data_IF_366418494359
#
_entry.id   IF_366418494359
#
_cell.length_a   1.000
_cell.length_b   1.000
_cell.length_c   1.000
_cell.angle_alpha   90.00
_cell.angle_beta   90.00
_cell.angle_gamma   90.00
#
_symmetry.space_group_name_H-M   'P 1'
#
loop_
_entity.id
_entity.type
_entity.pdbx_description
1 polymer ?
#
# COMPACT_ATOMS: atom_id res chain seq x y z
N UNK A 1 -7.63 -19.65 -3.39
CA UNK A 1 -6.30 -18.75 -2.37
C UNK A 1 -6.43 -17.24 -2.33
N UNK A 2 -7.70 -16.97 -2.09
CA UNK A 2 -8.50 -15.06 -2.00
C UNK A 2 -7.98 -14.98 -0.37
N UNK A 3 -8.35 -15.50 0.03
CA UNK A 3 -7.85 -15.22 2.03
C UNK A 3 -6.32 -14.80 1.88
N UNK A 4 -5.43 -15.12 1.36
CA UNK A 4 -4.24 -15.09 1.81
C UNK A 4 -3.64 -13.30 1.93
N UNK A 5 -4.13 -13.08 0.70
CA UNK A 5 -3.99 -11.76 0.32
C UNK A 5 -4.59 -10.32 1.29
N UNK A 6 -5.64 -11.10 2.24
CA UNK A 6 -6.53 -10.20 3.41
C UNK A 6 -5.79 -9.98 4.41
N UNK A 7 -5.21 -10.91 4.82
CA UNK A 7 -4.51 -11.12 5.55
C UNK A 7 -3.51 -10.14 5.92
N UNK A 8 -2.88 -9.71 4.96
CA UNK A 8 -1.74 -8.76 5.31
C UNK A 8 -2.05 -7.30 5.21
N UNK A 9 -2.91 -6.93 4.78
CA UNK A 9 -4.03 -5.56 4.68
C UNK A 9 -4.36 -5.24 6.01
N UNK A 10 -5.26 -6.34 6.73
CA UNK A 10 -6.13 -6.49 8.06
C UNK A 10 -4.89 -6.48 9.18
N UNK A 11 -3.47 -7.14 8.94
CA UNK A 11 -2.96 -6.58 10.26
C UNK A 11 -1.73 -5.13 9.84
N UNK A 12 -1.73 -4.68 8.74
CA UNK A 12 -1.05 -3.82 8.45
C UNK A 12 -1.69 -2.72 9.41
N UNK A 13 -3.42 -2.93 8.82
CA UNK A 13 -4.59 -1.93 8.99
C UNK A 13 -4.03 -1.28 10.72
N UNK A 14 -4.26 -2.74 11.60
CA UNK A 14 -3.99 -2.71 13.20
C UNK A 14 -3.29 -2.23 13.32
N UNK A 15 -1.61 -2.87 12.75
CA UNK A 15 -0.33 -2.14 12.85
C UNK A 15 -0.36 -0.62 13.03
N UNK A 16 -1.28 0.33 12.32
CA UNK A 16 -1.40 1.34 11.98
C UNK A 16 -2.19 1.87 12.84
N UNK A 17 -3.14 1.49 12.99
CA UNK A 17 -3.65 1.99 14.31
C UNK A 17 -3.20 2.06 16.11
N UNK A 18 -2.79 0.70 16.13
CA UNK A 18 -1.89 0.79 17.35
C UNK A 18 -1.08 1.73 17.41
N UNK A 19 -0.08 1.94 16.63
CA UNK A 19 1.08 3.14 16.59
C UNK A 19 0.49 4.33 16.58
N UNK A 20 -0.70 4.54 15.78
CA UNK A 20 -1.09 6.13 15.97
C UNK A 20 -2.08 6.30 17.15
N UNK A 21 -2.41 5.62 17.68
CA UNK A 21 -2.93 5.38 19.52
C UNK A 21 -1.40 5.35 20.43
N UNK A 22 -0.87 5.07 19.61
CA UNK A 22 0.83 4.85 20.78
C UNK A 22 1.23 6.88 20.39
N UNK A 23 1.25 6.95 19.46
CA UNK A 23 2.05 8.03 19.21
C UNK A 23 0.70 9.27 19.89
N UNK A 24 -0.36 9.00 19.99
CA UNK A 24 -1.41 10.11 21.23
C UNK A 24 -1.05 10.15 22.16
N UNK A 25 -0.64 8.73 22.66
CA UNK A 25 -0.71 8.64 24.34
C UNK A 25 0.42 9.25 24.50
N UNK A 26 1.50 9.10 23.51
CA UNK A 26 3.05 9.33 24.06
C UNK A 26 3.12 10.80 24.56
N UNK A 27 3.93 10.92 25.63
CA UNK A 27 4.16 12.14 26.35
C UNK A 27 6.13 12.66 25.82
N UNK A 28 6.83 11.57 25.46
CA UNK A 28 8.16 11.50 24.89
C UNK A 28 8.03 11.81 23.66
N UNK A 29 8.85 13.52 23.38
CA UNK A 29 8.93 13.72 22.05
C UNK A 29 10.12 12.66 21.30
N UNK A 30 10.81 11.92 21.58
CA UNK A 30 12.30 11.21 21.29
C UNK A 30 11.18 10.08 20.63
N UNK A 31 10.35 9.06 21.64
CA UNK A 31 9.61 8.27 21.31
C UNK A 31 8.53 8.70 20.26
N UNK A 32 7.80 9.76 20.67
CA UNK A 32 6.97 10.49 19.55
C UNK A 32 7.82 10.44 18.06
N UNK A 33 8.71 10.50 17.67
CA UNK A 33 9.34 10.55 16.55
C UNK A 33 10.10 9.60 16.11
N UNK A 34 10.40 8.40 17.01
CA UNK A 34 10.68 6.84 16.79
C UNK A 34 9.12 6.54 15.89
N UNK A 35 7.94 6.86 16.67
CA UNK A 35 6.58 6.24 16.14
C UNK A 35 6.12 6.76 15.10
N UNK A 36 6.35 8.32 14.86
CA UNK A 36 5.88 8.60 13.56
C UNK A 36 6.62 8.36 12.43
N UNK A 37 7.65 7.80 12.40
CA UNK A 37 8.57 7.29 11.54
C UNK A 37 8.31 5.58 11.28
N UNK A 38 7.62 5.38 11.94
CA UNK A 38 7.68 4.02 12.33
C UNK A 38 5.49 3.83 11.25
N UNK A 39 5.12 5.03 11.73
CA UNK A 39 3.80 5.04 11.02
C UNK A 39 4.25 5.47 9.31
N UNK A 40 4.81 6.26 9.16
CA UNK A 40 5.35 6.61 7.54
C UNK A 40 5.89 5.35 7.07
N UNK A 41 6.69 4.64 7.73
CA UNK A 41 7.09 3.20 7.70
C UNK A 41 5.64 1.89 6.35
N UNK A 42 4.92 2.57 7.84
CA UNK A 42 3.54 1.37 7.14
C UNK A 42 2.84 1.98 6.36
N UNK A 43 2.52 3.21 5.90
CA UNK A 43 2.00 3.63 4.69
C UNK A 43 2.67 3.73 3.71
N UNK A 44 3.98 3.47 3.59
CA UNK A 44 4.75 3.09 2.36
C UNK A 44 4.22 1.91 1.70
N UNK A 45 4.37 0.91 2.82
CA UNK A 45 4.31 -0.42 2.95
C UNK A 45 2.61 -0.67 2.17
N UNK A 46 1.52 -0.36 3.24
CA UNK A 46 0.34 -0.49 2.35
C UNK A 46 0.16 0.42 1.30
N UNK A 47 0.89 1.48 0.58
CA UNK A 47 1.21 1.72 -0.72
C UNK A 47 1.37 0.84 -1.44
N UNK A 48 2.90 0.05 -1.68
CA UNK A 48 3.49 -1.19 -2.09
C UNK A 48 2.65 -2.14 -2.19
N UNK A 49 1.94 -3.03 -1.03
CA UNK A 49 0.91 -3.93 -0.99
C UNK A 49 -0.36 -3.46 -2.52
N UNK A 50 -0.71 -2.33 -2.07
CA UNK A 50 -1.91 -1.76 -2.99
C UNK A 50 -1.49 -2.12 -4.55
N UNK A 51 -0.04 -1.16 -4.59
CA UNK A 51 0.50 -0.80 -5.97
C UNK A 51 0.94 -2.13 -6.82
N UNK A 52 1.46 -3.55 -5.75
CA UNK A 52 1.78 -5.08 -6.17
C UNK A 52 0.31 -5.94 -6.75
N UNK A 53 -0.87 -5.56 -5.93
CA UNK A 53 -1.91 -6.48 -6.33
C UNK A 53 -2.32 -5.63 -8.08
N UNK A 54 -2.75 -4.45 -7.87
CA UNK A 54 -3.04 -3.84 -9.32
C UNK A 54 -2.01 -4.22 -10.33
N UNK A 55 -0.58 -4.49 -9.66
CA UNK A 55 0.30 -5.12 -11.33
C UNK A 55 0.26 -6.48 -11.73
N UNK A 56 -0.49 -7.40 -10.53
CA UNK A 56 -1.00 -8.86 -10.40
C UNK A 56 -2.06 -9.10 -11.85
N UNK A 57 -2.75 -8.14 -10.79
CA UNK A 57 -4.64 -8.17 -11.85
C UNK A 57 -4.37 -7.24 -13.27
N UNK A 58 -3.00 -7.07 -13.56
CA UNK A 58 -2.79 -6.22 -15.22
C UNK A 58 -1.68 -7.32 -15.91
N UNK A 59 -1.90 -8.61 -15.19
CA UNK A 59 -1.70 -9.30 -16.33
C UNK A 59 -2.95 -10.18 -16.97
N UNK A 60 -3.29 -9.37 -17.63
CA UNK A 60 -4.23 -10.01 -18.67
C UNK A 60 -3.17 -10.62 -19.95
N UNK A 61 -3.59 -11.66 -20.68
CA UNK A 61 -2.24 -11.84 -21.83
C UNK A 61 -2.27 -10.61 -22.81
N UNK A 62 -0.93 -10.59 -22.85
CA UNK A 62 -0.27 -9.00 -23.80
C UNK A 62 -1.04 -9.84 -25.05
N UNK A 63 -2.18 -8.85 -25.33
CA UNK A 63 -2.84 -9.45 -26.28
C UNK A 63 -1.95 -8.07 -27.35
N UNK A 64 -1.48 -8.76 -28.65
CA UNK A 64 -0.60 -7.96 -29.75
C UNK A 64 -1.50 -7.41 -31.18
N UNK A 65 -2.90 -7.29 -30.18
CA UNK A 65 -3.58 -6.90 -31.50
C UNK A 65 -3.81 -5.45 -30.81
N UNK A 66 -3.41 -5.04 -29.93
CA UNK A 66 -3.66 -3.49 -29.65
C UNK A 66 -2.87 -2.75 -30.10
N UNK A 67 -3.26 -2.65 -31.36
CA UNK A 67 -2.31 -1.54 -32.52
C UNK A 67 -3.03 -0.59 -32.57
N UNK A 68 -2.39 0.48 -31.70
CA UNK A 68 -2.12 2.07 -31.74
C UNK A 68 -3.54 2.88 -32.47
N UNK A 69 -4.80 3.36 -31.85
CA UNK A 69 -5.77 3.91 -32.13
C UNK A 69 -5.45 5.34 -31.53
N UNK A 70 -4.24 6.01 -30.49
CA UNK A 70 -4.07 7.04 -30.78
C UNK A 70 -2.89 7.83 -31.30
N UNK A 71 -3.31 7.91 -32.68
CA UNK A 71 -2.30 8.08 -33.77
C UNK A 71 -2.97 8.94 -35.04
N UNK A 72 -4.57 9.25 -34.83
CA UNK A 72 -5.19 10.13 -36.04
C UNK A 72 -5.81 11.21 -35.83
N UNK A 73 -4.83 12.25 -35.34
CA UNK A 73 -5.54 13.41 -35.36
C UNK A 73 -4.40 14.65 -35.73
N UNK A 74 -4.08 14.28 -37.16
CA UNK A 74 -3.46 15.42 -37.54
C UNK A 74 -4.30 16.72 -38.22
#
# INVERSE_FOLDING_TARGET
MRDSDQLPRYYLGTALQAMEKAYALNHDARVGQNISQAIAALHQLMHQTAASHVANDNKAPYDPYEVNEHNSAI
#
